data_IF_989896934435
#
_entry.id   IF_989896934435
#
_cell.length_a   1.000
_cell.length_b   1.000
_cell.length_c   1.000
_cell.angle_alpha   90.00
_cell.angle_beta   90.00
_cell.angle_gamma   90.00
#
_symmetry.space_group_name_H-M   'P 1'
#
loop_
_entity.id
_entity.type
_entity.pdbx_description
1 polymer ?
#
# COMPACT_ATOMS: atom_id res chain seq x y z
N UNK A 1 -22.40 14.28 -0.27
CA UNK A 1 -21.98 12.64 0.50
C UNK A 1 -21.65 11.71 -0.51
N UNK A 2 -20.47 11.60 -1.01
CA UNK A 2 -20.32 10.41 -2.14
C UNK A 2 -19.45 9.44 -0.91
N UNK A 3 -20.23 8.56 -0.79
CA UNK A 3 -19.42 7.48 -0.36
C UNK A 3 -18.72 6.55 -1.08
N UNK A 4 -17.58 5.86 -1.07
CA UNK A 4 -16.99 5.10 -1.86
C UNK A 4 -18.39 4.00 -2.12
N UNK A 5 -18.79 3.78 -3.26
CA UNK A 5 -19.32 2.85 -3.83
C UNK A 5 -19.38 1.19 -3.35
N UNK A 6 -20.27 0.76 -2.88
CA UNK A 6 -19.50 -1.03 -2.26
C UNK A 6 -18.55 -1.41 -2.97
N UNK A 7 -18.95 -1.12 -4.29
CA UNK A 7 -18.39 -2.11 -5.62
C UNK A 7 -16.68 -1.66 -5.73
N UNK A 8 -16.10 -0.81 -5.37
CA UNK A 8 -14.62 -0.36 -5.13
C UNK A 8 -13.09 -1.03 -4.17
N UNK A 9 -13.75 -1.26 -3.01
CA UNK A 9 -13.32 -2.37 -2.07
C UNK A 9 -13.61 -3.81 -1.71
N UNK A 10 -12.52 -4.15 -2.19
CA UNK A 10 -13.15 -6.05 -2.33
C UNK A 10 -13.77 -6.48 -1.31
N UNK A 11 -13.91 -6.25 -0.37
CA UNK A 11 -14.07 -6.70 0.77
C UNK A 11 -14.22 -5.53 2.47
N UNK A 12 -16.38 -5.54 1.84
CA UNK A 12 -16.81 -4.96 3.01
C UNK A 12 -17.47 -5.82 4.27
N UNK A 13 -17.40 -6.78 3.81
CA UNK A 13 -18.04 -7.74 4.70
C UNK A 13 -16.64 -9.47 5.08
N UNK A 14 -15.77 -9.00 4.95
CA UNK A 14 -14.70 -10.44 5.83
C UNK A 14 -14.86 -10.89 6.66
N UNK A 15 -15.19 -12.51 6.75
CA UNK A 15 -15.06 -13.34 7.96
C UNK A 15 -14.07 -14.10 8.28
N UNK A 16 -13.15 -13.94 9.23
CA UNK A 16 -11.65 -14.38 8.90
C UNK A 16 -12.43 -15.25 10.48
N UNK A 17 -11.51 -16.53 10.51
CA UNK A 17 -11.23 -17.49 11.35
C UNK A 17 -10.25 -18.52 11.35
N UNK A 18 -9.70 -19.19 12.43
CA UNK A 18 -9.36 -20.02 12.65
C UNK A 18 -9.57 -21.17 12.73
N UNK A 19 -8.84 -22.67 11.90
CA UNK A 19 -9.03 -23.75 12.24
C UNK A 19 -8.11 -24.71 12.80
N UNK A 20 -8.19 -25.29 13.42
CA UNK A 20 -7.79 -26.49 14.33
C UNK A 20 -7.46 -27.61 13.60
N UNK A 21 -7.09 -28.27 12.67
CA UNK A 21 -6.68 -29.51 12.47
C UNK A 21 -5.34 -29.78 13.50
N UNK A 22 -5.38 -31.15 13.92
CA UNK A 22 -4.18 -32.00 15.38
C UNK A 22 -3.15 -31.63 15.17
N UNK A 23 -2.39 -30.71 14.14
CA UNK A 23 -1.30 -30.41 14.11
C UNK A 23 -0.62 -28.96 13.86
N UNK A 24 -1.27 -28.21 12.62
CA UNK A 24 -0.78 -26.66 12.56
C UNK A 24 -2.35 -25.90 12.74
N UNK A 25 -2.04 -24.78 13.11
CA UNK A 25 -3.52 -23.59 12.64
C UNK A 25 -2.92 -23.07 11.82
N UNK A 26 -4.35 -23.12 11.22
CA UNK A 26 -4.49 -22.51 9.67
C UNK A 26 -5.45 -21.46 9.86
N UNK A 27 -5.04 -20.15 9.31
CA UNK A 27 -5.87 -19.12 9.15
C UNK A 27 -6.70 -19.11 7.98
N UNK A 28 -7.91 -19.12 7.77
CA UNK A 28 -8.88 -18.55 6.21
C UNK A 28 -9.55 -17.35 6.61
N UNK A 29 -9.50 -16.42 5.40
CA UNK A 29 -10.51 -15.30 5.21
C UNK A 29 -11.32 -15.81 4.20
N UNK A 30 -12.67 -15.48 3.98
CA UNK A 30 -13.73 -15.56 3.34
C UNK A 30 -13.77 -14.44 2.82
N UNK A 31 -13.68 -13.38 1.86
CA UNK A 31 -14.45 -12.16 1.25
C UNK A 31 -15.72 -12.25 -0.07
N UNK A 32 -16.15 -11.89 -0.09
CA UNK A 32 -17.26 -11.42 -0.94
C UNK A 32 -16.00 -11.89 -2.86
N UNK A 33 -17.00 -12.68 -3.48
CA UNK A 33 -16.01 -12.62 -5.37
C UNK A 33 -16.78 -11.73 -5.76
N UNK A 34 -15.41 -11.09 -6.10
CA UNK A 34 -15.49 -10.06 -7.85
C UNK A 34 -15.49 -11.04 -9.02
N UNK A 35 -15.57 -10.97 -10.30
CA UNK A 35 -15.17 -11.66 -11.23
C UNK A 35 -14.35 -10.47 -11.97
N UNK A 36 -12.84 -10.81 -11.41
CA UNK A 36 -12.05 -9.81 -12.12
C UNK A 36 -11.16 -10.25 -13.14
N UNK A 37 -10.75 -9.07 -13.79
CA UNK A 37 -9.25 -9.46 -15.13
C UNK A 37 -8.42 -8.63 -14.54
N UNK A 38 -7.32 -9.80 -14.80
CA UNK A 38 -6.20 -8.44 -14.95
C UNK A 38 -6.08 -7.82 -16.08
N UNK A 39 -6.37 -6.71 -15.74
CA UNK A 39 -6.15 -5.52 -16.77
C UNK A 39 -6.08 -4.35 -16.08
N UNK A 40 -5.10 -3.47 -16.48
CA UNK A 40 -4.73 -2.28 -15.54
C UNK A 40 -5.95 -0.84 -16.05
N UNK A 41 -6.68 -0.64 -15.06
CA UNK A 41 -7.99 0.26 -15.33
C UNK A 41 -7.49 1.68 -15.90
N UNK A 42 -8.44 2.10 -17.00
CA UNK A 42 -8.58 3.38 -16.97
C UNK A 42 -8.39 4.41 -15.87
N UNK A 43 -6.75 5.36 -16.28
CA UNK A 43 -6.63 5.87 -15.35
C UNK A 43 -7.59 7.02 -14.74
N UNK A 44 -8.29 7.60 -15.71
CA UNK A 44 -9.84 8.06 -15.51
C UNK A 44 -10.80 7.44 -14.28
N UNK A 45 -10.76 6.69 -14.18
CA UNK A 45 -11.94 5.60 -13.28
C UNK A 45 -11.02 5.17 -12.16
N UNK A 46 -9.21 4.87 -12.21
CA UNK A 46 -8.62 4.47 -10.64
C UNK A 46 -8.56 5.85 -10.02
N UNK A 47 -8.13 7.27 -10.68
CA UNK A 47 -7.68 8.53 -9.70
C UNK A 47 -9.00 8.83 -9.02
N UNK A 48 -10.22 8.97 -9.47
CA UNK A 48 -11.21 9.26 -8.32
C UNK A 48 -10.99 8.26 -7.08
N UNK A 49 -11.03 7.22 -7.08
CA UNK A 49 -11.00 5.97 -5.94
C UNK A 49 -10.06 6.32 -5.06
N UNK A 50 -8.93 6.49 -5.53
CA UNK A 50 -7.50 7.14 -5.14
C UNK A 50 -7.53 8.42 -4.23
N UNK A 51 -7.80 9.12 -4.96
CA UNK A 51 -8.07 10.59 -4.65
C UNK A 51 -8.88 10.59 -3.59
N UNK A 52 -9.90 10.10 -3.78
CA UNK A 52 -11.08 9.70 -2.67
C UNK A 52 -10.75 9.40 -1.51
N UNK A 53 -10.02 8.29 -1.17
CA UNK A 53 -8.98 7.65 -0.39
C UNK A 53 -8.54 8.34 0.59
N UNK A 54 -7.65 8.83 -0.27
CA UNK A 54 -6.56 9.84 0.53
C UNK A 54 -7.24 11.41 0.90
N UNK A 55 -8.40 11.52 0.56
CA UNK A 55 -8.82 13.11 0.98
C UNK A 55 -9.91 13.01 1.88
N UNK A 56 -10.69 11.91 1.99
CA UNK A 56 -11.78 11.84 2.73
C UNK A 56 -11.72 11.09 3.91
N UNK A 57 -10.48 9.96 3.24
CA UNK A 57 -10.31 9.45 5.39
C UNK A 57 -10.53 10.62 6.33
N UNK A 58 -10.24 9.96 7.40
CA UNK A 58 -9.79 10.43 8.85
C UNK A 58 -9.49 9.75 9.75
N UNK A 59 -8.42 9.92 10.17
CA UNK A 59 -7.35 9.24 11.07
C UNK A 59 -8.47 9.26 12.48
N UNK A 60 -8.58 7.89 12.90
CA UNK A 60 -9.25 7.68 13.89
C UNK A 60 -8.61 8.48 15.21
N UNK A 61 -7.29 8.67 15.40
CA UNK A 61 -6.68 9.69 16.25
C UNK A 61 -5.56 10.72 15.74
N UNK A 62 -6.23 11.17 14.60
CA UNK A 62 -5.64 12.81 13.90
C UNK A 62 -3.83 12.32 14.04
N UNK A 63 -3.58 10.91 13.87
CA UNK A 63 -2.06 10.71 14.09
C UNK A 63 -1.77 9.90 12.94
N UNK A 64 -0.42 9.78 12.29
CA UNK A 64 0.20 8.68 11.36
C UNK A 64 0.24 7.28 12.00
N UNK A 65 -0.24 6.04 11.34
CA UNK A 65 -0.72 5.15 12.00
C UNK A 65 -1.54 3.58 11.40
N UNK A 66 -1.47 3.09 12.74
CA UNK A 66 -2.86 2.14 12.07
C UNK A 66 -3.38 1.57 13.44
N UNK A 67 -5.17 1.05 13.73
CA UNK A 67 -5.29 0.71 14.79
C UNK A 67 -4.51 -0.91 14.73
N UNK A 68 -4.45 -2.01 14.07
CA UNK A 68 -4.12 -3.15 14.23
C UNK A 68 -2.62 -3.22 13.32
N UNK A 69 -1.81 -4.22 13.65
CA UNK A 69 -0.69 -4.76 12.83
C UNK A 69 -0.62 -5.13 11.21
N UNK A 70 -0.76 -4.06 10.50
CA UNK A 70 -0.28 -4.17 8.86
C UNK A 70 0.52 -5.60 8.82
N UNK A 71 0.27 -5.91 7.65
CA UNK A 71 1.79 -7.04 7.22
C UNK A 71 1.98 -6.71 5.58
N UNK A 72 2.66 -6.22 4.84
CA UNK A 72 3.36 -6.33 3.86
C UNK A 72 3.98 -7.63 3.14
N UNK A 73 2.86 -8.43 2.60
CA UNK A 73 3.07 -10.14 2.50
C UNK A 73 3.89 -10.48 4.00
N UNK A 74 4.74 -11.53 3.94
CA UNK A 74 4.63 -12.06 5.47
C UNK A 74 5.31 -10.97 6.32
N UNK A 75 5.97 -9.78 6.34
CA UNK A 75 6.73 -9.28 7.23
C UNK A 75 5.48 -8.07 8.19
N UNK A 76 5.74 -8.06 9.36
CA UNK A 76 4.92 -7.08 10.43
C UNK A 76 4.98 -5.58 9.95
N UNK A 77 4.38 -4.86 9.91
CA UNK A 77 4.72 -3.21 9.92
C UNK A 77 4.47 -2.62 10.93
N UNK A 78 5.18 -2.24 11.47
CA UNK A 78 5.26 -1.05 12.68
C UNK A 78 4.55 0.53 12.63
N UNK A 79 3.30 -0.15 12.77
CA UNK A 79 1.96 0.85 12.69
C UNK A 79 1.74 1.32 13.89
N UNK A 80 2.40 1.63 14.80
CA UNK A 80 2.65 2.35 15.96
C UNK A 80 2.18 3.78 15.55
N UNK A 81 1.19 4.64 16.88
CA UNK A 81 0.57 5.73 16.35
C UNK A 81 1.67 6.83 16.59
N UNK A 82 2.32 8.00 15.60
CA UNK A 82 2.34 8.98 15.83
C UNK A 82 2.39 10.30 14.98
N UNK A 83 2.54 11.48 15.87
CA UNK A 83 2.45 12.67 14.92
C UNK A 83 3.40 13.22 13.92
N UNK A 84 4.67 12.12 14.05
CA UNK A 84 5.57 12.76 13.20
C UNK A 84 5.55 11.45 11.79
N UNK A 85 5.26 12.16 10.83
CA UNK A 85 5.83 11.27 9.26
C UNK A 85 6.96 10.79 8.90
N UNK A 86 8.33 11.94 9.22
CA UNK A 86 9.77 11.10 9.19
C UNK A 86 10.15 10.07 10.08
N UNK A 87 9.27 10.15 11.22
CA UNK A 87 9.34 9.44 12.64
C UNK A 87 8.84 7.61 12.19
N UNK A 88 7.97 7.91 11.73
CA UNK A 88 6.82 6.63 11.29
C UNK A 88 7.98 6.36 10.14
N UNK A 89 8.34 7.45 9.16
CA UNK A 89 8.76 6.49 7.65
C UNK A 89 10.07 5.41 7.82
N UNK A 90 11.35 6.38 9.20
CA UNK A 90 12.19 6.08 9.21
C UNK A 90 12.19 4.87 10.17
N UNK A 91 11.30 4.30 10.93
CA UNK A 91 11.05 3.62 12.15
C UNK A 91 10.63 2.45 10.80
N UNK A 92 9.50 2.75 10.22
CA UNK A 92 9.18 1.27 9.15
C UNK A 92 10.32 1.32 8.07
N UNK A 93 11.33 1.75 7.60
CA UNK A 93 12.44 1.85 6.36
C UNK A 93 13.32 0.83 7.31
N UNK A 94 13.60 1.40 8.74
CA UNK A 94 14.59 0.31 9.63
C UNK A 94 14.11 -0.57 9.75
N UNK A 95 12.72 -1.38 9.86
CA UNK A 95 12.52 -2.54 10.08
C UNK A 95 12.58 -3.35 8.82
N UNK A 96 12.51 -2.84 7.66
CA UNK A 96 12.35 -3.36 6.55
C UNK A 96 14.17 -3.68 6.47
N UNK A 97 14.85 -2.74 6.53
CA UNK A 97 16.54 -3.01 6.02
C UNK A 97 16.68 -4.61 7.01
N UNK A 98 16.47 -4.43 8.25
CA UNK A 98 16.66 -5.76 9.08
C UNK A 98 15.81 -6.66 8.72
N UNK A 99 14.62 -7.02 8.30
CA UNK A 99 14.14 -7.53 7.27
C UNK A 99 14.53 -7.89 5.87
N UNK A 100 15.44 -7.50 5.52
CA UNK A 100 16.37 -7.78 4.08
C UNK A 100 17.54 -8.52 4.45
N UNK A 101 18.34 -8.36 5.74
CA UNK A 101 19.32 -8.67 6.04
C UNK A 101 18.98 -10.22 6.71
N UNK A 102 17.86 -10.81 7.18
CA UNK A 102 17.50 -11.92 8.12
C UNK A 102 17.05 -12.35 6.49
N UNK A 103 16.45 -12.13 5.75
CA UNK A 103 16.49 -13.06 4.68
C UNK A 103 17.05 -12.97 3.04
N UNK A 104 18.27 -11.84 3.56
CA UNK A 104 19.39 -12.42 1.79
C UNK A 104 20.76 -12.34 2.51
N UNK A 105 20.65 -11.81 3.81
CA UNK A 105 22.28 -11.65 4.47
C UNK A 105 22.50 -10.47 4.59
N UNK A 106 23.54 -10.33 5.88
CA UNK A 106 24.48 -9.21 5.94
C UNK A 106 25.16 -8.59 4.45
N UNK A 107 24.56 -7.27 4.27
CA UNK A 107 24.95 -6.58 3.19
C UNK A 107 25.79 -4.97 3.47
N UNK A 108 26.63 -4.99 4.27
CA UNK A 108 27.73 -3.86 5.07
C UNK A 108 27.47 -2.48 4.22
N UNK A 109 27.24 -2.67 2.94
CA UNK A 109 27.71 -1.40 2.35
C UNK A 109 26.17 -0.72 1.67
N UNK A 110 24.76 -2.06 2.13
CA UNK A 110 23.88 -1.56 1.92
C UNK A 110 23.47 -0.38 3.27
N UNK A 111 23.67 -1.19 4.38
CA UNK A 111 23.61 -0.39 5.92
C UNK A 111 24.12 0.59 6.20
N UNK A 112 25.19 1.09 5.48
CA UNK A 112 26.00 2.52 5.23
C UNK A 112 25.54 3.11 4.85
N UNK A 113 25.11 2.64 3.35
CA UNK A 113 24.50 3.73 2.24
C UNK A 113 22.92 4.14 3.09
N UNK A 114 22.05 2.77 3.75
CA UNK A 114 21.25 3.57 4.48
C UNK A 114 21.09 4.50 5.36
N UNK A 115 22.06 4.32 6.46
CA UNK A 115 22.16 5.25 7.87
C UNK A 115 22.45 6.64 6.56
N UNK A 116 23.25 7.00 6.05
CA UNK A 116 23.95 8.06 4.89
C UNK A 116 22.27 8.69 4.59
N UNK A 117 22.00 7.56 3.70
CA UNK A 117 20.15 8.46 3.29
C UNK A 117 19.30 8.67 3.97
N UNK A 118 19.19 8.18 5.40
CA UNK A 118 18.24 8.79 6.52
C UNK A 118 18.57 9.75 6.96
N UNK A 119 19.85 10.10 7.35
CA UNK A 119 20.02 11.19 7.96
C UNK A 119 20.45 12.31 7.35
N UNK A 120 20.22 11.85 5.77
CA UNK A 120 20.60 13.06 4.99
C UNK A 120 19.52 13.14 3.99
N UNK A 121 18.98 12.54 3.20
CA UNK A 121 18.06 12.39 2.09
C UNK A 121 16.43 12.48 3.04
N UNK A 122 16.24 11.98 3.82
CA UNK A 122 14.81 11.38 4.49
C UNK A 122 14.36 12.38 5.39
N UNK A 123 15.53 12.62 5.73
CA UNK A 123 15.25 14.10 7.23
C UNK A 123 14.78 15.42 6.01
N UNK A 124 16.16 15.48 4.63
CA UNK A 124 15.68 16.83 4.09
C UNK A 124 14.54 16.49 3.00
N UNK A 125 14.16 15.48 2.75
CA UNK A 125 12.50 15.50 1.96
C UNK A 125 11.43 15.29 2.60
N UNK A 126 11.41 14.62 3.87
CA UNK A 126 10.07 14.21 4.74
C UNK A 126 9.79 15.33 5.69
N UNK A 127 11.03 16.00 6.97
CA UNK A 127 10.78 16.62 7.86
C UNK A 127 10.08 18.25 7.32
N UNK A 128 10.14 18.88 6.06
CA UNK A 128 9.85 20.05 5.75
C UNK A 128 8.41 19.47 5.41
N UNK A 129 8.13 18.40 5.47
CA UNK A 129 6.55 18.22 5.04
C UNK A 129 5.95 18.82 6.65
N UNK A 130 6.11 18.79 7.38
CA UNK A 130 5.93 18.99 8.87
C UNK A 130 6.52 20.34 9.51
N UNK A 131 7.14 21.04 8.95
CA UNK A 131 7.98 22.02 9.42
C UNK A 131 7.91 23.74 8.49
N UNK A 132 8.16 24.62 9.57
CA UNK A 132 8.11 25.88 9.30
C UNK A 132 6.68 26.11 8.70
N UNK A 133 6.37 26.06 9.56
CA UNK A 133 4.56 26.17 9.74
C UNK A 133 3.49 25.53 8.74
N UNK A 134 4.21 24.04 8.07
CA UNK A 134 3.81 23.23 7.02
C UNK A 134 3.28 22.28 7.96
N UNK A 135 2.19 21.42 7.50
CA UNK A 135 1.36 20.14 8.18
C UNK A 135 0.93 19.58 6.57
N UNK A 136 0.82 18.19 6.84
CA UNK A 136 0.32 17.09 6.09
C UNK A 136 -0.92 16.31 6.61
N UNK A 137 -1.86 16.11 6.08
CA UNK A 137 -3.17 15.25 6.49
C UNK A 137 -2.61 13.55 6.84
N UNK A 138 -2.58 12.78 8.02
CA UNK A 138 -2.68 11.42 7.70
C UNK A 138 -4.10 10.83 7.16
N UNK A 139 -3.70 10.05 6.21
CA UNK A 139 -4.56 9.94 4.53
C UNK A 139 -4.63 8.24 4.84
N UNK A 140 -5.56 7.66 4.98
CA UNK A 140 -5.45 6.37 4.51
C UNK A 140 -4.97 5.83 3.00
N UNK A 141 -4.09 5.32 3.64
CA UNK A 141 -3.03 4.94 2.79
C UNK A 141 -3.37 3.55 2.18
N UNK A 142 -3.73 2.55 0.69
CA UNK A 142 -3.43 1.19 0.59
C UNK A 142 -2.33 0.92 0.92
N UNK A 143 -1.29 1.53 0.80
CA UNK A 143 0.48 0.27 1.15
C UNK A 143 0.72 -0.59 -0.40
N UNK A 144 -0.13 -0.36 -0.71
CA UNK A 144 0.55 -1.89 -1.95
C UNK A 144 -0.27 -1.66 -2.89
N UNK A 145 -0.22 -0.76 -3.98
CA UNK A 145 -0.69 -0.11 -5.08
C UNK A 145 0.06 -0.68 -5.81
N UNK A 146 -0.07 -2.40 -6.58
CA UNK A 146 0.39 -2.75 -7.77
C UNK A 146 0.00 -3.03 -8.55
N UNK A 147 0.36 -3.76 -10.04
CA UNK A 147 -1.19 -4.49 -10.59
C UNK A 147 -1.46 -5.51 -10.25
N UNK A 148 -1.10 -5.88 -9.60
CA UNK A 148 -1.31 -7.06 -9.09
C UNK A 148 -2.74 -7.11 -7.74
N UNK A 149 -3.38 -6.11 -7.28
CA UNK A 149 -4.21 -5.42 -6.49
C UNK A 149 -4.60 -4.75 -7.02
N UNK A 150 -5.12 -4.39 -8.19
CA UNK A 150 -5.51 -3.31 -8.65
C UNK A 150 -6.16 -3.88 -10.06
N UNK A 151 -7.52 -4.28 -9.80
CA UNK A 151 -8.29 -5.23 -11.27
C UNK A 151 -9.43 -4.58 -11.42
N UNK A 152 -10.11 -4.75 -12.62
CA UNK A 152 -10.91 -4.34 -13.65
C UNK A 152 -12.19 -5.36 -13.54
N UNK A 153 -12.91 -5.21 -12.59
CA UNK A 153 -14.56 -6.44 -11.98
C UNK A 153 -15.28 -6.13 -13.48
N UNK A 154 -15.51 -7.27 -14.24
CA UNK A 154 -15.96 -7.23 -15.43
C UNK A 154 -17.89 -7.32 -15.57
N UNK A 155 -18.01 -7.20 -14.31
CA UNK A 155 -19.34 -7.09 -14.01
C UNK A 155 -20.10 -5.83 -13.83
N UNK A 156 -19.07 -4.55 -12.84
CA UNK A 156 -19.37 -3.61 -12.78
C UNK A 156 -19.20 -2.41 -13.98
N UNK A 157 -17.92 -3.19 -14.65
CA UNK A 157 -17.20 -2.05 -15.06
C UNK A 157 -16.28 -1.68 -14.11
N UNK A 158 -15.61 -1.52 -13.32
CA UNK A 158 -15.15 -0.49 -12.53
C UNK A 158 -13.62 -0.86 -11.72
N UNK A 159 -12.69 -0.04 -11.75
CA UNK A 159 -11.26 -0.56 -11.07
C UNK A 159 -12.05 -1.13 -9.46
N UNK A 160 -11.04 -2.27 -9.19
CA UNK A 160 -11.97 -2.85 -8.14
C UNK A 160 -9.58 -2.96 -6.75
N UNK A 161 -10.02 -2.52 -6.00
CA UNK A 161 -8.81 -2.56 -4.74
C UNK A 161 -8.60 -3.59 -3.93
N UNK A 162 -7.33 -4.45 -4.19
CA UNK A 162 -7.39 -5.36 -2.81
C UNK A 162 -6.33 -5.74 -2.47
N UNK A 163 -6.38 -6.76 -1.07
CA UNK A 163 -4.47 -7.09 -0.67
C UNK A 163 -4.31 -5.84 -0.03
N UNK A 164 -4.68 -4.47 0.58
CA UNK A 164 -4.34 -3.73 1.17
C UNK A 164 -3.28 -4.04 2.59
N UNK A 165 -2.41 -3.47 2.47
CA UNK A 165 -1.19 -2.93 3.79
C UNK A 165 -1.59 -1.64 4.34
N UNK A 166 -2.47 -1.42 4.49
CA UNK A 166 -3.00 -0.55 5.36
C UNK A 166 -2.56 0.43 6.49
N UNK A 167 -2.11 1.64 6.44
CA UNK A 167 -1.70 3.04 7.34
C UNK A 167 -2.59 4.31 6.98
N UNK A 168 -2.47 4.96 8.12
CA UNK A 168 -2.86 6.69 8.01
C UNK A 168 -1.56 6.95 7.58
N UNK A 169 -0.95 7.17 6.29
CA UNK A 169 0.57 8.01 6.29
C UNK A 169 0.64 9.33 5.70
N UNK A 170 1.07 9.38 4.87
CA UNK A 170 1.37 10.13 3.77
C UNK A 170 0.75 10.11 2.63
N UNK A 171 -0.01 10.97 1.79
CA UNK A 171 -0.33 10.05 0.86
C UNK A 171 0.03 10.00 -0.42
N UNK A 172 1.44 10.60 -0.77
CA UNK A 172 2.61 10.60 -1.84
C UNK A 172 3.28 9.08 -1.59
N UNK A 173 3.16 8.49 -0.64
CA UNK A 173 3.66 7.11 0.10
C UNK A 173 2.87 5.80 -1.00
N UNK A 174 2.04 6.00 -1.17
CA UNK A 174 1.17 4.99 -2.28
C UNK A 174 1.30 4.85 -3.75
N UNK A 175 2.17 5.62 -3.95
CA UNK A 175 2.47 5.53 -5.52
C UNK A 175 4.20 4.94 -4.94
N UNK A 176 4.75 4.57 -4.10
CA UNK A 176 5.85 3.64 -4.18
C UNK A 176 6.07 2.58 -4.95
N UNK A 177 5.04 1.84 -4.90
CA UNK A 177 4.95 0.91 -6.59
C UNK A 177 4.73 1.04 -7.49
N UNK A 178 4.44 2.09 -7.91
CA UNK A 178 4.09 2.71 -9.64
C UNK A 178 5.57 3.25 -10.04
N UNK A 179 6.94 3.25 -9.16
CA UNK A 179 7.86 3.64 -9.92
C UNK A 179 8.85 2.52 -10.52
N UNK A 180 8.40 1.36 -10.09
CA UNK A 180 8.74 -0.41 -10.35
C UNK A 180 8.18 -0.14 -11.87
N UNK A 181 9.42 -0.96 -13.12
CA UNK A 181 8.99 -0.95 -14.35
C UNK A 181 8.09 -1.60 -14.63
N UNK A 182 7.92 -3.12 -13.74
CA UNK A 182 6.21 -3.79 -13.60
C UNK A 182 5.45 -3.17 -13.86
N UNK A 183 4.58 -2.27 -12.73
CA UNK A 183 3.66 -1.40 -12.73
C UNK A 183 3.23 -0.55 -14.16
N UNK A 184 2.59 -1.43 -14.42
CA UNK A 184 1.55 -0.95 -15.90
C UNK A 184 1.01 0.49 -15.63
N UNK A 185 0.49 1.09 -14.21
CA UNK A 185 -0.22 1.92 -14.04
C UNK A 185 1.18 3.03 -13.77
N UNK A 186 2.20 2.70 -13.34
CA UNK A 186 3.26 3.42 -13.38
C UNK A 186 3.55 4.92 -13.65
N UNK A 187 4.44 5.56 -14.26
CA UNK A 187 4.87 7.00 -13.84
C UNK A 187 3.47 7.85 -14.49
N UNK A 188 2.69 7.34 -15.46
CA UNK A 188 1.53 7.75 -15.96
C UNK A 188 0.85 8.60 -15.08
N UNK A 189 0.52 7.70 -13.97
CA UNK A 189 -0.50 7.81 -13.09
C UNK A 189 0.24 8.69 -11.78
N UNK A 190 1.59 8.60 -11.78
CA UNK A 190 1.83 9.82 -10.78
C UNK A 190 1.74 10.78 -11.30
N UNK A 191 1.86 11.26 -12.27
CA UNK A 191 2.31 12.63 -13.21
C UNK A 191 0.46 12.80 -13.03
N UNK A 192 -0.19 12.30 -13.48
CA UNK A 192 -1.78 12.26 -13.34
C UNK A 192 -2.16 12.62 -11.84
N UNK A 193 -2.19 12.03 -11.09
CA UNK A 193 -1.61 12.33 -9.57
C UNK A 193 -1.56 13.57 -9.03
N UNK A 194 -0.23 13.73 -9.21
CA UNK A 194 0.33 15.23 -8.91
C UNK A 194 -0.49 16.11 -9.64
N UNK A 195 -0.96 16.25 -11.10
CA UNK A 195 -1.87 17.34 -11.25
C UNK A 195 -3.28 17.15 -10.58
N UNK A 196 -3.85 16.10 -10.53
CA UNK A 196 -5.19 16.38 -9.89
C UNK A 196 -5.85 16.17 -8.64
N UNK A 197 -4.57 16.16 -7.75
CA UNK A 197 -4.73 16.09 -5.89
C UNK A 197 -3.75 17.20 -5.44
N UNK A 198 -2.23 16.76 -6.09
CA UNK A 198 -1.84 17.72 -5.28
C UNK A 198 -0.65 17.68 -5.13
N UNK A 199 0.73 18.08 -5.19
CA UNK A 199 1.74 17.76 -4.15
C UNK A 199 2.20 18.21 -3.21
N UNK A 200 2.67 17.50 -1.91
CA UNK A 200 2.49 18.33 -0.61
C UNK A 200 3.86 19.45 -0.47
N UNK A 201 3.99 20.42 -0.18
CA UNK A 201 4.93 21.23 -0.26
C UNK A 201 6.07 20.65 0.65
N UNK A 202 7.09 20.76 0.38
CA UNK A 202 7.93 21.73 -0.90
C UNK A 202 7.74 20.69 -2.31
N UNK A 203 6.69 21.53 -3.30
CA UNK A 203 5.97 20.73 -4.17
C UNK A 203 7.68 20.13 -5.12
N UNK A 204 8.77 20.68 -5.50
CA UNK A 204 10.04 20.39 -5.74
C UNK A 204 10.65 19.41 -5.95
N UNK A 205 9.96 18.86 -4.35
CA UNK A 205 10.57 17.79 -3.66
C UNK A 205 9.58 16.06 -4.07
N UNK A 206 8.44 16.69 -4.53
CA UNK A 206 7.58 15.55 -4.68
C UNK A 206 8.30 14.27 -5.87
N UNK A 207 9.22 14.40 -6.89
CA UNK A 207 9.49 13.69 -7.24
C UNK A 207 10.94 12.65 -6.54
N UNK A 208 11.23 13.45 -5.90
CA UNK A 208 12.22 12.99 -4.74
C UNK A 208 11.41 11.99 -4.13
N UNK A 209 10.86 12.55 -2.83
CA UNK A 209 10.01 11.99 -2.38
C UNK A 209 9.27 10.74 -2.77
N UNK A 210 8.62 10.43 -3.89
CA UNK A 210 7.84 9.22 -4.70
C UNK A 210 9.13 8.41 -4.84
N UNK A 211 10.44 8.79 -5.15
CA UNK A 211 11.43 7.91 -5.21
C UNK A 211 12.12 7.39 -3.92
N UNK A 212 12.08 8.26 -2.93
CA UNK A 212 12.37 7.51 -1.59
C UNK A 212 11.48 6.57 -1.34
N UNK A 213 10.14 6.89 -1.23
CA UNK A 213 9.00 5.53 -1.28
C UNK A 213 9.63 4.04 -1.62
N UNK A 214 9.49 4.38 -2.91
CA UNK A 214 9.92 3.36 -4.24
C UNK A 214 11.14 2.50 -3.15
N UNK A 215 12.32 3.56 -3.08
CA UNK A 215 13.47 2.47 -2.37
C UNK A 215 12.72 1.36 -1.55
N UNK A 216 12.09 1.70 -0.57
CA UNK A 216 11.60 1.02 0.36
C UNK A 216 10.74 0.32 0.16
N UNK A 217 9.94 0.33 -0.86
CA UNK A 217 9.20 -0.71 -1.86
C UNK A 217 10.01 -1.98 -2.36
N UNK A 218 11.15 -1.39 -3.36
CA UNK A 218 12.31 -2.48 -4.00
C UNK A 218 13.08 -3.10 -2.76
N UNK A 219 13.04 -2.75 -1.77
CA UNK A 219 14.04 -3.42 -0.26
C UNK A 219 13.17 -4.53 0.00
N UNK A 220 11.71 -3.80 0.05
CA UNK A 220 10.44 -4.97 0.84
C UNK A 220 10.51 -6.32 -0.19
N UNK A 221 9.93 -5.77 -1.51
CA UNK A 221 9.64 -6.68 -2.42
C UNK A 221 11.32 -7.56 -2.44
N UNK A 222 12.48 -7.40 -2.83
CA UNK A 222 13.70 -7.84 -2.44
C UNK A 222 13.40 -9.05 -1.28
N UNK A 223 13.40 -8.23 -0.48
CA UNK A 223 13.50 -9.58 0.38
C UNK A 223 12.02 -10.31 0.47
N UNK A 224 10.86 -10.47 -0.01
CA UNK A 224 9.84 -11.49 0.00
C UNK A 224 10.42 -12.53 -1.40
N UNK A 225 10.52 -11.74 -2.79
CA UNK A 225 10.48 -12.68 -3.78
C UNK A 225 11.72 -12.71 -4.18
N UNK A 226 12.75 -13.75 -4.45
CA UNK A 226 13.85 -14.06 -4.53
C UNK A 226 14.40 -13.86 -5.90
N UNK A 227 13.10 -13.76 -6.83
CA UNK A 227 13.60 -13.67 -8.46
C UNK A 227 13.69 -12.27 -8.47
N UNK A 228 13.42 -11.44 -7.56
CA UNK A 228 13.42 -9.72 -7.48
C UNK A 228 14.59 -9.12 -6.56
N UNK A 229 15.46 -9.94 -6.28
CA UNK A 229 16.63 -9.85 -5.14
C UNK A 229 17.38 -8.82 -5.84
N UNK A 230 17.83 -8.77 -7.63
CA UNK A 230 18.36 -7.47 -7.95
C UNK A 230 17.97 -5.82 -7.34
N UNK A 231 16.55 -5.81 -6.99
CA UNK A 231 15.99 -4.61 -6.86
C UNK A 231 17.07 -3.98 -5.75
N UNK A 232 17.67 -4.67 -4.60
CA UNK A 232 18.40 -4.40 -4.12
C UNK A 232 19.25 -3.62 -4.25
N UNK A 233 20.01 -3.56 -5.49
CA UNK A 233 21.63 -3.09 -6.03
C UNK A 233 20.38 -2.06 -7.00
N UNK A 234 19.32 -1.93 -7.10
CA UNK A 234 18.76 -0.89 -7.75
C UNK A 234 18.69 -0.17 -6.67
N UNK A 235 17.89 -0.48 -5.50
CA UNK A 235 17.90 0.37 -4.26
C UNK A 235 18.87 1.73 -3.52
N UNK A 236 20.26 0.69 -4.04
CA UNK A 236 21.81 0.83 -3.43
C UNK A 236 21.65 2.25 -4.17
N UNK A 237 21.39 1.94 -5.96
CA UNK A 237 21.73 3.27 -7.00
C UNK A 237 21.13 4.27 -6.98
N UNK A 238 19.85 4.05 -6.38
CA UNK A 238 19.03 5.40 -6.08
C UNK A 238 19.35 5.89 -4.57
N UNK A 239 19.51 5.32 -3.74
CA UNK A 239 19.85 5.54 -2.45
C UNK A 239 21.07 6.74 -2.90
N UNK A 240 22.36 6.47 -3.82
CA UNK A 240 23.30 7.01 -3.53
C UNK A 240 23.22 8.14 -4.57
N UNK A 241 22.08 8.09 -5.68
CA UNK A 241 22.11 8.93 -7.11
C UNK A 241 21.40 10.37 -5.96
N UNK A 242 20.42 9.75 -4.93
CA UNK A 242 19.72 10.94 -4.10
C UNK A 242 20.67 11.64 -3.25
N UNK A 243 21.73 10.95 -2.53
CA UNK A 243 22.85 11.31 -1.41
C UNK A 243 23.19 12.59 -2.82
N UNK A 244 23.81 12.08 -3.92
CA UNK A 244 24.82 13.03 -4.58
C UNK A 244 23.87 14.40 -5.01
N UNK A 245 22.79 14.49 -5.10
CA UNK A 245 22.00 15.03 -4.51
C UNK A 245 21.40 16.04 -3.89
N UNK A 246 21.77 15.52 -2.39
CA UNK A 246 21.41 16.26 -1.20
C UNK A 246 23.14 15.65 -0.40
N UNK A 247 23.78 16.40 -0.68
CA UNK A 247 24.61 15.57 0.02
C UNK A 247 25.47 16.59 1.35
N UNK A 248 24.21 17.10 1.39
CA UNK A 248 24.59 18.59 2.79
C UNK A 248 23.03 17.92 3.86
N UNK A 249 22.52 17.24 3.56
CA UNK A 249 21.25 17.09 4.10
C UNK A 249 19.99 18.18 4.68
N UNK A 250 19.84 18.27 5.56
CA UNK A 250 19.19 19.77 6.33
C UNK A 250 20.24 20.93 6.02
N UNK A 251 21.62 20.83 6.10
CA UNK A 251 22.39 21.92 6.48
C UNK A 251 22.01 22.70 5.44
N UNK A 252 21.92 22.68 3.98
CA UNK A 252 21.76 23.44 2.84
C UNK A 252 20.33 23.65 2.97
N UNK A 253 19.35 23.47 3.59
CA UNK A 253 18.02 23.59 3.71
C UNK A 253 17.43 25.04 4.21
N UNK A 254 16.92 25.83 3.24
CA UNK A 254 16.70 27.27 3.65
C UNK A 254 15.46 27.92 4.02
N UNK A 255 14.53 26.58 3.95
CA UNK A 255 12.90 26.83 4.86
C UNK A 255 12.90 26.46 6.53
N UNK A 256 11.71 27.00 7.21
CA UNK A 256 11.66 26.70 8.06
C UNK A 256 11.82 25.21 8.44
N UNK A 257 12.51 25.16 9.80
CA UNK A 257 12.04 24.05 10.80
C UNK A 257 11.68 23.72 11.87
N UNK A 258 11.02 24.59 12.28
CA UNK A 258 10.40 24.42 13.47
C UNK A 258 9.37 23.81 13.17
N UNK A 259 9.19 22.99 14.56
CA UNK A 259 8.38 21.71 14.13
C UNK A 259 6.31 22.34 14.46
N UNK A 260 5.77 22.24 13.13
CA UNK A 260 4.39 22.78 13.30
C UNK A 260 3.56 21.68 14.15
N UNK A 261 2.93 22.26 15.31
CA UNK A 261 2.16 21.76 16.05
C UNK A 261 0.80 21.74 14.96
N UNK A 262 0.50 20.35 14.30
CA UNK A 262 -0.81 19.92 13.74
C UNK A 262 -1.76 20.47 14.62
N UNK A 263 -2.72 21.41 14.00
CA UNK A 263 -3.80 22.09 15.01
C UNK A 263 -5.06 21.07 14.15
N UNK A 264 -5.75 20.37 15.24
CA UNK A 264 -7.38 19.13 14.98
C UNK A 264 -8.20 20.43 14.07
N UNK A 265 -8.48 20.03 13.16
CA UNK A 265 -9.75 20.78 12.91
C UNK A 265 -11.00 21.36 14.06
N UNK A 266 -10.78 22.56 14.07
CA UNK A 266 -12.27 23.13 15.27
C UNK A 266 -13.62 22.41 15.34
N UNK A 267 -13.69 20.87 14.20
CA UNK A 267 -15.17 20.56 14.89
C UNK A 267 -14.80 18.76 14.93
N UNK A 268 -15.30 18.66 15.87
CA UNK A 268 -15.19 17.03 16.16
C UNK A 268 -15.35 16.47 15.34
N UNK A 269 -14.82 15.31 14.86
CA UNK A 269 -15.99 13.77 14.20
C UNK A 269 -17.15 13.91 14.18
N UNK A 270 -17.95 14.12 13.52
CA UNK A 270 -19.55 13.72 14.09
C UNK A 270 -19.46 12.18 14.40
N UNK A 271 -19.89 12.11 15.56
CA UNK A 271 -19.59 10.55 16.43
C UNK A 271 -21.08 9.77 15.71
N UNK A 272 -20.41 8.67 15.15
CA UNK A 272 -20.57 7.88 14.77
C UNK A 272 -22.35 7.46 15.58
N UNK A 273 -23.52 7.52 14.83
CA UNK A 273 -25.07 7.09 15.46
C UNK A 273 -24.53 5.74 15.66
N UNK A 274 -24.40 4.98 16.57
CA UNK A 274 -24.67 3.68 17.05
C UNK A 274 -25.86 3.16 16.46
N UNK A 275 -25.65 2.48 15.11
CA UNK A 275 -26.46 1.59 14.31
C UNK A 275 -27.25 0.66 15.55
N UNK A 276 -28.53 1.52 16.18
CA UNK A 276 -29.41 0.74 17.04
C UNK A 276 -29.57 -1.20 15.91
N UNK A 277 -29.48 -1.80 16.35
CA UNK A 277 -29.52 -3.16 15.96
C UNK A 277 -31.12 -3.41 15.61
N UNK A 278 -31.63 -3.71 14.93
CA UNK A 278 -33.38 -4.09 14.94
C UNK A 278 -33.12 -5.24 15.84
N UNK A 279 -33.80 -5.43 17.07
CA UNK A 279 -34.26 -6.55 17.24
C UNK A 279 -35.51 -7.67 16.23
N UNK A 280 -34.83 -8.55 16.46
CA UNK A 280 -35.49 -9.33 15.75
C UNK A 280 -36.62 -10.07 16.60
N UNK A 281 -38.27 -9.95 16.00
CA UNK A 281 -39.13 -10.92 16.43
C UNK A 281 -39.16 -12.12 16.42
N UNK A 282 -38.68 -13.39 16.72
CA UNK A 282 -39.32 -14.61 16.55
C UNK A 282 -40.18 -14.98 16.09
N UNK A 283 -40.84 -14.88 15.07
CA UNK A 283 -42.15 -15.92 14.46
C UNK A 283 -41.36 -17.05 13.72
N UNK A 284 -42.07 -18.04 14.69
CA UNK A 284 -41.73 -19.35 14.38
C UNK A 284 -42.79 -19.63 12.67
N UNK A 285 -42.15 -19.82 11.78
CA UNK A 285 -42.57 -20.43 10.29
C UNK A 285 -42.19 -21.46 9.62
N UNK A 286 -42.67 -22.16 9.44
CA UNK A 286 -42.45 -23.57 9.15
C UNK A 286 -41.28 -24.42 8.53
N UNK A 287 -40.93 -25.66 8.40
CA UNK A 287 -39.77 -26.42 8.13
C UNK A 287 -40.47 -26.92 6.38
N UNK A 288 -39.95 -26.47 5.99
CA UNK A 288 -39.92 -27.57 4.36
C UNK A 288 -38.95 -27.20 3.58
N UNK A 289 -38.16 -28.51 3.34
CA UNK A 289 -36.95 -28.56 1.94
C UNK A 289 -36.42 -27.91 1.23
N UNK A 290 -35.18 -27.70 2.02
CA UNK A 290 -34.11 -27.12 1.11
C UNK A 290 -32.97 -28.52 0.41
N UNK A 291 -33.73 -28.99 -1.00
CA UNK A 291 -32.91 -29.76 -1.80
C UNK A 291 -31.12 -29.61 -1.40
N UNK A 292 -30.17 -30.51 -1.38
CA UNK A 292 -29.26 -30.58 -1.59
C UNK A 292 -28.80 -30.35 -3.16
N UNK A 293 -27.63 -29.53 -3.26
CA UNK A 293 -27.33 -29.35 -4.87
C UNK A 293 -26.25 -30.66 -4.77
N UNK A 294 -26.09 -31.36 -6.12
CA UNK A 294 -25.41 -32.35 -6.36
C UNK A 294 -23.88 -32.40 -5.98
N UNK A 295 -22.67 -32.98 -5.27
CA UNK A 295 -21.69 -32.61 -5.38
C UNK A 295 -21.20 -32.79 -6.97
N UNK A 296 -20.27 -31.44 -7.76
CA UNK A 296 -19.56 -31.69 -8.42
C UNK A 296 -18.07 -32.19 -8.10
N UNK A 297 -16.95 -33.43 -8.61
CA UNK A 297 -15.82 -33.26 -8.22
C UNK A 297 -15.02 -32.38 -8.19
N UNK A 298 -14.05 -32.07 -7.12
CA UNK A 298 -12.89 -30.86 -7.13
C UNK A 298 -11.98 -31.25 -8.59
N UNK A 299 -12.03 -31.16 -9.42
CA UNK A 299 -10.88 -31.34 -10.51
C UNK A 299 -9.81 -30.81 -9.79
N UNK A 300 -8.63 -31.20 -9.31
CA UNK A 300 -7.21 -30.91 -8.95
C UNK A 300 -6.58 -30.24 -9.64
N UNK A 301 -6.12 -28.89 -9.46
CA UNK A 301 -5.21 -28.20 -10.39
C UNK A 301 -3.84 -29.16 -10.67
N UNK A 302 -3.83 -28.91 -12.15
CA UNK A 302 -2.25 -29.14 -12.40
C UNK A 302 -1.55 -28.33 -13.17
N UNK A 303 -0.76 -27.65 -11.95
CA UNK A 303 0.60 -26.23 -12.58
C UNK A 303 1.35 -26.75 -13.74
N UNK A 304 1.61 -27.90 -14.39
CA UNK A 304 2.57 -28.41 -15.60
C UNK A 304 1.79 -27.84 -17.05
N UNK A 305 0.75 -27.51 -17.02
CA UNK A 305 -0.61 -26.89 -18.28
C UNK A 305 0.01 -25.13 -18.53
N UNK A 306 0.73 -24.68 -18.25
CA UNK A 306 0.75 -23.08 -18.59
C UNK A 306 2.55 -23.25 -18.85
N UNK A 307 3.01 -24.29 -19.53
CA UNK A 307 4.48 -24.14 -20.03
C UNK A 307 3.95 -23.84 -21.74
N UNK A 308 3.48 -22.65 -22.12
CA UNK A 308 3.81 -22.56 -23.58
C UNK A 308 5.68 -22.80 -24.01
N UNK A 309 5.25 -23.98 -24.59
CA UNK A 309 6.70 -24.03 -25.11
C UNK A 309 7.06 -23.16 -26.66
N UNK A 310 8.13 -22.71 -26.59
CA UNK A 310 8.39 -21.53 -27.74
C UNK A 310 9.35 -22.27 -28.85
N UNK A 311 8.51 -23.06 -29.55
CA UNK A 311 8.81 -24.59 -30.63
C UNK A 311 8.42 -24.06 -32.17
N UNK A 312 8.52 -22.56 -32.39
CA UNK A 312 8.14 -23.02 -34.63
C UNK A 312 9.30 -21.79 -34.82
N UNK A 313 10.28 -22.30 -35.68
CA UNK A 313 10.70 -21.40 -36.54
C UNK A 313 11.12 -23.01 -37.36
N UNK A 314 10.73 -23.28 -37.91
CA UNK A 314 11.15 -24.42 -39.07
C UNK A 314 12.36 -23.68 -40.20
N UNK A 315 13.24 -23.90 -40.50
CA UNK A 315 14.00 -23.80 -41.82
C UNK A 315 13.32 -24.47 -43.72
N UNK A 316 13.40 -23.95 -44.54
CA UNK A 316 12.88 -24.31 -45.48
C UNK A 316 12.25 -22.61 -46.46
N UNK A 317 12.45 -22.59 -47.19
CA UNK A 317 13.72 -22.88 -48.66
C UNK A 317 14.65 -21.58 -49.19
#
# INVERSE_FOLDING_TARGET
>A
MASLNDAQICSQTGRMGVYYADTKTKAWFMAEYSNLRARAPPLEQFLPIVKQMHQQSISPTGKFGFHVTSYYGPPPMLVDWTDNWEEFWVREFRSGLKYVERMRGQDPELLEIAEQFIEKVASRLLRPLQTGGRSIKPSLCHGNFCDGNIQFNVDTYQPVIFDPCSFYGHHEMDSQCMKNPRCIIGQNFIDLYKVKVGASRPIEYFEDRVALYAIRNDLMIASVWPQWASLIDKAKGDMKRLLAKYPDGLRDYMGGLEPTIARLPDTPPATPSRAQHPTQNANKGDNTGIKTPPRTPLSTYDPSRNSITDDSFGAGE
#
